data_IF_761729745994
#
_entry.id   IF_761729745994
#
_cell.length_a   1.000
_cell.length_b   1.000
_cell.length_c   1.000
_cell.angle_alpha   90.00
_cell.angle_beta   90.00
_cell.angle_gamma   90.00
#
_symmetry.space_group_name_H-M   'P 1'
#
loop_
_entity.id
_entity.type
_entity.pdbx_description
1 polymer ?
#
# COMPACT_ATOMS: atom_id res chain seq x y z
N UNK A 1 -10.44 -9.32 -25.03
CA UNK A 1 -9.51 -8.35 -24.01
C UNK A 1 -9.93 -9.12 -22.60
N UNK A 2 -9.29 -10.35 -21.90
CA UNK A 2 -9.93 -10.63 -20.93
C UNK A 2 -9.51 -9.09 -19.47
N UNK A 3 -10.38 -8.35 -19.57
CA UNK A 3 -10.24 -7.37 -18.54
C UNK A 3 -10.06 -7.74 -17.37
N UNK A 4 -9.80 -9.14 -16.22
CA UNK A 4 -10.15 -9.37 -15.47
C UNK A 4 -9.12 -10.02 -14.71
N UNK A 5 -8.03 -9.99 -15.16
CA UNK A 5 -6.97 -10.99 -14.00
C UNK A 5 -6.51 -12.23 -14.35
N UNK A 6 -5.26 -12.62 -14.67
CA UNK A 6 -5.42 -14.29 -14.62
C UNK A 6 -6.15 -14.71 -13.30
N UNK A 7 -6.87 -15.96 -13.51
CA UNK A 7 -7.51 -16.28 -12.52
C UNK A 7 -9.17 -16.40 -12.87
N UNK A 8 -9.29 -16.53 -14.46
CA UNK A 8 -10.65 -16.89 -14.61
C UNK A 8 -10.90 -17.59 -14.39
N UNK A 9 -10.26 -18.90 -14.41
CA UNK A 9 -10.02 -20.57 -13.85
C UNK A 9 -9.77 -20.29 -12.25
N UNK A 10 -9.77 -19.90 -11.22
CA UNK A 10 -9.37 -19.80 -10.09
C UNK A 10 -10.53 -20.85 -9.44
N UNK A 11 -9.41 -22.09 -9.63
CA UNK A 11 -9.53 -23.09 -8.34
C UNK A 11 -10.40 -23.07 -6.66
N UNK A 12 -11.59 -23.28 -6.55
CA UNK A 12 -11.95 -22.86 -4.86
C UNK A 12 -10.92 -24.27 -4.48
N UNK A 13 -10.51 -24.31 -3.39
CA UNK A 13 -9.90 -25.73 -2.70
C UNK A 13 -10.87 -26.60 -2.49
N UNK A 14 -11.88 -26.35 -1.80
CA UNK A 14 -12.62 -27.84 -1.34
C UNK A 14 -13.76 -27.77 -2.47
N UNK A 15 -13.34 -26.94 -3.42
CA UNK A 15 -14.80 -27.17 -4.44
C UNK A 15 -14.32 -27.08 -5.73
N UNK A 16 -14.80 -27.97 -7.07
CA UNK A 16 -14.65 -27.72 -7.73
C UNK A 16 -15.07 -26.21 -8.74
N UNK A 17 -15.01 -25.03 -8.42
CA UNK A 17 -16.35 -24.36 -9.09
C UNK A 17 -14.93 -22.83 -8.74
N UNK A 18 -15.41 -22.19 -9.93
CA UNK A 18 -14.56 -20.82 -9.60
C UNK A 18 -14.76 -19.79 -8.32
N UNK A 19 -13.66 -19.01 -8.21
CA UNK A 19 -14.52 -18.27 -6.60
C UNK A 19 -14.99 -17.36 -7.17
N UNK A 20 -15.99 -16.85 -5.95
CA UNK A 20 -16.99 -16.16 -6.26
C UNK A 20 -16.51 -14.46 -6.38
N UNK A 21 -17.06 -13.38 -6.73
CA UNK A 21 -16.73 -11.82 -6.64
C UNK A 21 -16.47 -11.77 -5.15
N UNK A 22 -16.93 -12.22 -4.39
CA UNK A 22 -17.26 -12.08 -3.15
C UNK A 22 -15.85 -12.36 -2.33
N UNK A 23 -15.14 -13.69 -2.55
CA UNK A 23 -14.24 -14.21 -2.09
C UNK A 23 -12.89 -13.76 -2.88
N UNK A 24 -13.13 -13.13 -4.02
CA UNK A 24 -11.82 -12.00 -4.93
C UNK A 24 -12.04 -10.94 -4.43
N UNK A 25 -13.09 -10.28 -3.99
CA UNK A 25 -12.81 -9.14 -3.15
C UNK A 25 -12.17 -8.88 -1.77
N UNK A 26 -12.54 -10.38 -0.91
CA UNK A 26 -11.60 -10.48 0.88
C UNK A 26 -10.18 -10.72 0.14
N UNK A 27 -9.83 -11.54 -0.95
CA UNK A 27 -8.25 -11.85 -1.67
C UNK A 27 -7.89 -10.14 -1.63
N UNK A 28 -8.57 -9.55 -2.05
CA UNK A 28 -8.33 -7.89 -2.39
C UNK A 28 -8.18 -7.03 -1.03
N UNK A 29 -8.42 -7.58 -0.31
CA UNK A 29 -8.60 -6.76 1.16
C UNK A 29 -9.98 -5.78 1.21
N UNK A 30 -10.62 -6.36 0.36
CA UNK A 30 -11.69 -5.23 0.15
C UNK A 30 -12.85 -5.72 1.82
N UNK A 31 -13.52 -4.58 2.48
CA UNK A 31 -14.78 -5.25 3.88
C UNK A 31 -15.62 -5.69 2.94
N UNK A 32 -15.95 -6.73 3.90
CA UNK A 32 -17.31 -8.14 3.54
C UNK A 32 -18.62 -7.05 2.75
N UNK A 33 -18.59 -5.52 3.64
CA UNK A 33 -19.76 -4.81 3.63
C UNK A 33 -19.61 -3.58 2.32
N UNK A 34 -18.18 -4.11 1.94
CA UNK A 34 -18.32 -3.10 0.24
C UNK A 34 -18.87 -3.23 -0.90
N UNK A 35 -19.70 -3.00 -1.11
CA UNK A 35 -20.72 -2.63 -2.08
C UNK A 35 -20.42 -2.68 -3.63
N UNK A 36 -20.24 -3.65 -4.40
CA UNK A 36 -19.56 -3.51 -5.86
C UNK A 36 -21.00 -3.26 -6.64
N UNK A 37 -21.03 -1.95 -7.56
CA UNK A 37 -22.46 -1.74 -8.90
C UNK A 37 -21.97 -2.24 -9.84
N UNK A 38 -22.79 -2.82 -10.66
CA UNK A 38 -23.18 -3.31 -12.11
C UNK A 38 -23.17 -4.81 -12.05
N UNK A 39 -23.05 -4.75 -13.27
CA UNK A 39 -23.00 -6.66 -14.12
C UNK A 39 -22.02 -7.40 -13.02
N UNK A 40 -22.19 -8.90 -13.23
CA UNK A 40 -21.09 -9.45 -12.80
C UNK A 40 -19.73 -9.79 -13.15
N UNK A 41 -19.90 -9.01 -14.45
CA UNK A 41 -18.22 -9.38 -15.28
C UNK A 41 -18.00 -7.56 -14.97
N UNK A 42 -18.37 -6.74 -14.99
CA UNK A 42 -18.17 -5.71 -14.37
C UNK A 42 -17.79 -5.45 -12.61
N UNK A 43 -18.36 -6.24 -12.07
CA UNK A 43 -17.92 -5.76 -10.41
C UNK A 43 -16.53 -6.87 -10.89
N UNK A 44 -16.65 -7.87 -11.45
CA UNK A 44 -15.37 -9.05 -11.93
C UNK A 44 -13.84 -8.22 -11.84
N UNK A 45 -14.52 -7.13 -13.15
CA UNK A 45 -13.27 -6.29 -13.70
C UNK A 45 -12.95 -5.28 -12.48
N UNK A 46 -13.65 -4.79 -11.88
CA UNK A 46 -13.37 -3.48 -10.87
C UNK A 46 -12.85 -4.67 -9.76
N UNK A 47 -13.01 -5.53 -9.08
CA UNK A 47 -11.81 -6.15 -8.38
C UNK A 47 -10.49 -6.50 -9.03
N UNK A 48 -10.95 -7.02 -9.80
CA UNK A 48 -9.53 -7.65 -10.83
C UNK A 48 -8.26 -6.31 -10.88
N UNK A 49 -8.95 -5.12 -11.18
CA UNK A 49 -8.01 -4.13 -11.76
C UNK A 49 -7.58 -3.42 -9.70
N UNK A 50 -8.45 -3.42 -8.81
CA UNK A 50 -8.26 -2.77 -7.51
C UNK A 50 -6.91 -2.65 -7.15
N UNK A 51 -6.43 -1.49 -6.40
CA UNK A 51 -4.97 -1.85 -5.81
C UNK A 51 -5.80 -2.32 -4.40
N UNK A 52 -5.17 -3.04 -3.35
CA UNK A 52 -6.03 -3.90 -2.12
C UNK A 52 -5.99 -2.41 -1.31
N UNK A 53 -6.86 -2.43 -0.45
CA UNK A 53 -7.20 -1.45 0.24
C UNK A 53 -6.28 -1.74 1.37
N UNK A 54 -5.89 -2.49 2.25
CA UNK A 54 -4.80 -2.59 3.28
C UNK A 54 -3.95 -2.51 2.88
N UNK A 55 -3.20 -2.33 0.94
CA UNK A 55 -1.98 -2.16 0.85
C UNK A 55 -1.29 -1.35 0.55
N UNK A 56 -2.37 0.12 0.21
CA UNK A 56 -2.35 1.00 0.06
C UNK A 56 -2.23 2.11 1.84
N UNK A 57 -3.37 1.56 2.71
CA UNK A 57 -2.80 1.94 4.32
C UNK A 57 -1.74 2.53 4.57
N UNK A 58 -0.92 1.44 4.57
CA UNK A 58 0.35 2.33 5.17
C UNK A 58 1.11 3.39 3.75
N UNK A 59 0.92 3.27 2.98
CA UNK A 59 1.82 4.66 2.11
C UNK A 59 0.33 5.74 1.84
N UNK A 60 -1.06 5.56 2.07
CA UNK A 60 -1.43 6.49 2.45
C UNK A 60 -1.15 7.55 3.87
N UNK A 61 -0.91 6.43 4.97
CA UNK A 61 -0.21 7.03 6.09
C UNK A 61 0.95 7.85 6.08
N UNK A 62 1.99 7.19 5.35
CA UNK A 62 3.19 8.15 5.29
C UNK A 62 3.19 9.59 4.39
N UNK A 63 1.59 9.44 3.61
CA UNK A 63 1.64 10.47 2.94
C UNK A 63 0.77 12.06 3.34
N UNK A 64 -0.09 11.51 4.64
CA UNK A 64 -1.06 12.19 5.08
C UNK A 64 -0.62 13.36 5.46
N UNK A 65 0.57 13.50 5.97
CA UNK A 65 1.14 14.41 6.54
C UNK A 65 1.66 15.90 5.20
N UNK A 66 1.56 15.58 4.08
CA UNK A 66 1.97 16.05 2.85
C UNK A 66 0.51 17.29 2.59
N UNK A 67 -0.72 16.44 3.42
CA UNK A 67 -1.62 16.73 2.56
C UNK A 67 -2.63 17.97 3.83
N UNK A 68 -2.10 17.89 5.07
CA UNK A 68 -2.25 18.46 6.38
C UNK A 68 -1.19 19.99 6.79
N UNK A 69 0.01 19.74 6.12
CA UNK A 69 1.37 20.37 6.18
C UNK A 69 1.75 20.05 7.33
N UNK A 70 1.50 18.63 7.71
CA UNK A 70 2.62 18.23 9.25
C UNK A 70 3.74 17.92 8.47
N UNK A 71 4.59 18.39 7.48
CA UNK A 71 6.12 18.11 7.00
C UNK A 71 7.17 19.17 7.05
N UNK A 72 8.05 18.82 7.16
CA UNK A 72 9.10 19.73 6.88
C UNK A 72 9.67 19.29 5.80
N UNK A 73 9.69 20.42 4.91
CA UNK A 73 9.64 20.80 3.72
C UNK A 73 11.41 20.91 3.57
N UNK A 74 11.61 19.72 2.32
CA UNK A 74 13.33 19.61 2.63
C UNK A 74 13.91 19.77 1.13
N UNK A 75 14.84 20.53 1.15
CA UNK A 75 15.17 20.64 -0.17
C UNK A 75 16.13 19.97 -1.15
N UNK A 76 15.61 18.93 -1.64
CA UNK A 76 15.85 17.01 -2.60
C UNK A 76 17.37 17.80 -3.09
N UNK A 77 17.36 19.12 -3.94
CA UNK A 77 18.82 19.08 -4.45
C UNK A 77 19.72 19.47 -3.91
N UNK A 78 19.89 20.51 -2.78
CA UNK A 78 21.09 20.43 -1.80
C UNK A 78 21.04 19.10 -0.95
N UNK A 79 19.87 18.20 -0.47
CA UNK A 79 20.64 16.90 0.03
C UNK A 79 20.96 15.99 -1.62
N UNK A 80 20.64 15.79 -2.07
CA UNK A 80 21.14 15.02 -3.71
C UNK A 80 22.89 15.32 -3.83
N UNK A 81 22.87 16.56 -3.72
CA UNK A 81 24.75 17.19 -3.74
C UNK A 81 25.35 17.06 -2.72
N UNK A 82 24.58 16.71 -1.54
CA UNK A 82 25.61 16.45 0.04
C UNK A 82 25.79 15.07 -0.48
N UNK A 83 24.56 14.07 -0.34
CA UNK A 83 24.84 13.20 -0.87
C UNK A 83 26.02 12.58 -1.57
N UNK A 84 25.70 13.17 -3.06
CA UNK A 84 26.81 13.20 -4.24
C UNK A 84 28.20 12.72 -3.67
N UNK A 85 28.30 13.87 -3.24
CA UNK A 85 29.66 14.53 -2.38
C UNK A 85 30.24 13.48 -1.86
N UNK A 86 29.80 12.84 -0.94
CA UNK A 86 30.04 11.81 0.09
C UNK A 86 30.29 10.08 -0.47
N UNK A 87 31.48 9.62 0.12
CA UNK A 87 31.51 7.86 -0.59
C UNK A 87 30.83 7.48 0.19
N UNK A 88 30.22 6.60 -0.56
CA UNK A 88 29.45 5.26 -0.67
C UNK A 88 28.84 4.90 0.98
N UNK A 89 30.53 4.35 1.73
CA UNK A 89 30.17 4.00 2.74
C UNK A 89 28.78 5.20 3.78
N UNK A 90 29.37 6.78 3.64
CA UNK A 90 28.62 7.36 4.75
C UNK A 90 27.57 7.55 4.19
N UNK A 91 27.38 7.49 3.24
CA UNK A 91 25.25 7.56 2.62
C UNK A 91 24.89 6.07 3.10
N UNK A 92 25.41 5.24 3.32
CA UNK A 92 25.11 4.10 4.00
C UNK A 92 24.88 4.39 5.48
N UNK A 93 25.28 4.57 6.36
CA UNK A 93 25.62 5.42 7.33
C UNK A 93 24.28 6.00 7.67
N UNK A 94 24.24 7.21 6.73
CA UNK A 94 23.62 8.20 7.31
C UNK A 94 22.09 7.84 7.19
N UNK A 95 21.89 7.22 5.75
CA UNK A 95 20.39 5.98 5.36
C UNK A 95 19.95 5.15 6.78
N UNK A 96 20.92 4.71 7.36
CA UNK A 96 20.91 3.48 8.46
C UNK A 96 20.35 4.46 9.96
N UNK A 97 21.13 5.54 10.06
CA UNK A 97 20.82 6.31 11.03
C UNK A 97 19.58 6.80 11.03
N UNK A 98 19.46 7.71 9.99
CA UNK A 98 17.80 8.49 9.50
C UNK A 98 16.43 7.08 9.84
N UNK A 99 17.04 6.31 9.36
CA UNK A 99 16.34 4.63 9.63
C UNK A 99 15.64 4.64 10.69
N UNK A 100 16.60 4.74 12.00
CA UNK A 100 16.52 4.39 13.13
C UNK A 100 15.85 5.25 14.03
N UNK A 101 15.98 6.39 13.59
CA UNK A 101 15.43 8.00 14.26
C UNK A 101 14.01 7.34 13.79
N UNK A 102 13.88 7.40 12.80
CA UNK A 102 12.06 7.02 12.40
C UNK A 102 11.73 6.01 13.43
N UNK A 103 12.18 4.73 13.12
CA UNK A 103 11.60 3.97 14.06
C UNK A 103 11.71 4.11 15.45
N UNK A 104 12.34 4.76 16.39
CA UNK A 104 12.39 5.00 17.31
C UNK A 104 11.02 6.68 17.14
N UNK A 105 10.63 7.16 16.08
CA UNK A 105 9.63 8.04 16.43
C UNK A 105 8.10 7.46 16.19
N UNK A 106 8.19 6.71 15.47
CA UNK A 106 7.32 5.53 15.45
C UNK A 106 6.36 4.75 16.31
N UNK A 107 7.95 4.19 17.29
CA UNK A 107 7.53 3.31 18.64
C UNK A 107 7.15 4.31 19.87
N UNK A 108 6.82 5.83 19.72
CA UNK A 108 6.74 6.48 20.65
C UNK A 108 5.20 6.86 20.24
N UNK A 109 4.55 6.90 18.52
CA UNK A 109 3.13 7.26 18.61
C UNK A 109 2.26 6.19 18.78
N UNK A 110 2.93 4.76 19.26
CA UNK A 110 2.07 3.18 19.33
C UNK A 110 0.39 3.61 20.13
N UNK A 111 0.25 4.54 20.28
CA UNK A 111 -1.02 5.00 21.43
C UNK A 111 -2.33 5.27 20.94
N UNK A 112 -2.43 5.22 19.47
CA UNK A 112 -3.83 5.31 18.98
C UNK A 112 -4.47 4.27 18.87
N UNK A 113 -5.72 4.32 18.78
CA UNK A 113 -6.27 2.76 18.77
C UNK A 113 -6.29 2.42 17.43
N UNK A 114 -6.23 1.07 16.99
CA UNK A 114 -6.65 0.96 15.51
C UNK A 114 -8.19 0.81 15.26
N UNK A 115 -8.49 1.37 14.71
CA UNK A 115 -9.53 1.41 14.26
C UNK A 115 -10.13 0.74 12.91
#
# INVERSE_FOLDING_TARGET
>A
IAAGGGGTWGYHYPEPRALTNRERARLQSFPDEFIFQGTFGEIRRQIGNAVPPEGVRLLARKLMPLFTGDYTSVDLMEKNKKLNAMPLRERIEVDRNEAAAEQQKASRNKGEPIF
#
